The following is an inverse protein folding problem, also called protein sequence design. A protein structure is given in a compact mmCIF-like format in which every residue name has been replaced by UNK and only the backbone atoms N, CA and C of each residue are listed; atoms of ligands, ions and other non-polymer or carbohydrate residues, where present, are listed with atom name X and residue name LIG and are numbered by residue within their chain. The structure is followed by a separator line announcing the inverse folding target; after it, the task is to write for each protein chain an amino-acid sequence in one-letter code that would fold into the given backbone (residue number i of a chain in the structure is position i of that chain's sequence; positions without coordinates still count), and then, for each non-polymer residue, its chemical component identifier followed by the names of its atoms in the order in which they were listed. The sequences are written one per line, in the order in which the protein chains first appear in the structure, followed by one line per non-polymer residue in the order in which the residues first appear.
data_IF_324784550713
#
_entry.id   IF_324784550713
#
_cell.length_a   1.000
_cell.length_b   1.000
_cell.length_c   1.000
_cell.angle_alpha   90.00
_cell.angle_beta   90.00
_cell.angle_gamma   90.00
#
_symmetry.space_group_name_H-M   'P 1'
#
loop_
_entity.id
_entity.type
_entity.pdbx_description
1 polymer ?
#
# COMPACT_ATOMS: atom_id res chain seq x y z
N UNK A 1 0.83 -14.45 -19.22
CA UNK A 1 1.95 -13.75 -18.54
C UNK A 1 1.28 -13.25 -17.46
N UNK A 2 1.70 -13.58 -16.21
CA UNK A 2 1.08 -13.11 -14.58
C UNK A 2 1.40 -11.84 -14.19
N UNK A 3 0.39 -11.26 -13.64
CA UNK A 3 0.77 -9.43 -13.78
C UNK A 3 1.66 -9.80 -12.27
N UNK A 4 2.31 -8.57 -11.92
CA UNK A 4 2.94 -8.31 -10.14
C UNK A 4 1.66 -8.00 -9.64
N UNK A 5 1.35 -8.75 -7.91
CA UNK A 5 0.25 -8.40 -7.46
C UNK A 5 1.19 -7.39 -6.22
N UNK A 6 0.74 -6.59 -5.52
CA UNK A 6 1.18 -5.48 -4.78
C UNK A 6 -0.21 -6.21 -3.01
N UNK A 7 0.65 -7.12 -2.60
CA UNK A 7 -0.46 -7.35 -1.23
C UNK A 7 -0.49 -6.35 -0.52
N UNK A 8 -1.75 -6.36 0.09
CA UNK A 8 -2.10 -5.92 1.73
C UNK A 8 -1.19 -5.49 2.78
N UNK A 9 -0.25 -6.14 3.00
CA UNK A 9 0.72 -6.42 3.42
C UNK A 9 1.67 -5.00 3.39
N UNK A 10 1.37 -4.40 2.17
CA UNK A 10 1.87 -3.31 1.95
C UNK A 10 1.44 -2.13 1.96
N UNK A 11 2.13 -0.66 1.88
CA UNK A 11 1.23 0.31 2.34
C UNK A 11 0.63 1.02 0.84
N UNK A 12 1.36 0.32 -0.49
CA UNK A 12 0.95 0.48 -1.45
C UNK A 12 -0.01 -0.36 -2.20
N UNK A 13 -0.12 -1.69 -1.81
CA UNK A 13 -1.06 -2.83 -2.02
C UNK A 13 -2.27 -1.90 -1.27
N UNK A 14 -2.08 -1.87 -0.16
CA UNK A 14 -3.45 -1.95 0.38
C UNK A 14 -4.15 -0.24 -0.07
N UNK A 15 -3.20 0.77 -0.23
CA UNK A 15 -3.32 1.86 -0.66
C UNK A 15 -4.78 1.68 -1.88
N UNK A 16 -3.84 1.13 -3.13
CA UNK A 16 -4.98 0.28 -4.41
C UNK A 16 -6.42 -0.19 -4.28
N UNK A 17 -5.95 -1.06 -3.14
CA UNK A 17 -6.98 -1.45 -2.90
C UNK A 17 -8.39 -1.23 -1.98
N UNK A 18 -8.08 -0.08 -1.03
CA UNK A 18 -8.79 0.29 -0.02
C UNK A 18 -9.19 1.08 -1.00
N UNK A 19 -8.57 2.42 -1.52
CA UNK A 19 -8.95 3.49 -2.48
C UNK A 19 -10.22 3.16 -3.30
N UNK A 20 -9.91 1.92 -4.15
CA UNK A 20 -10.74 1.14 -5.11
C UNK A 20 -12.06 1.06 -4.22
N UNK A 21 -11.68 0.48 -2.96
CA UNK A 21 -13.67 0.04 -2.73
C UNK A 21 -13.95 1.15 -1.86
N UNK A 22 -13.35 2.40 -1.64
CA UNK A 22 -14.08 3.83 -1.53
C UNK A 22 -14.93 4.49 -2.31
N UNK A 23 -14.27 4.49 -3.63
CA UNK A 23 -14.92 5.11 -4.84
C UNK A 23 -16.06 4.52 -5.14
N UNK A 24 -16.42 3.63 -4.44
CA UNK A 24 -17.51 2.48 -5.29
C UNK A 24 -18.94 3.33 -4.31
N UNK A 25 -18.30 4.09 -3.20
CA UNK A 25 -19.44 4.91 -2.41
C UNK A 25 -19.00 6.55 -3.26
N UNK A 26 -20.71 6.98 -3.26
CA UNK A 26 -20.45 8.68 -3.67
C UNK A 26 -19.90 9.15 -2.63
N UNK A 27 -19.86 9.36 -1.37
CA UNK A 27 -19.25 9.80 -0.10
C UNK A 27 -17.28 9.63 -0.37
N UNK A 28 -16.72 8.33 -0.73
CA UNK A 28 -15.71 8.23 -0.73
C UNK A 28 -15.22 8.42 -1.99
N UNK A 29 -15.97 9.29 -2.94
CA UNK A 29 -15.28 9.65 -3.86
C UNK A 29 -15.05 11.02 -3.57
N UNK A 30 -15.45 11.94 -3.26
CA UNK A 30 -15.26 13.11 -2.36
C UNK A 30 -14.07 13.49 -1.41
N UNK A 31 -13.57 12.32 -1.12
CA UNK A 31 -12.30 12.15 0.13
C UNK A 31 -11.29 12.18 -0.75
N UNK A 32 -10.19 12.70 -0.75
CA UNK A 32 -8.36 13.07 -0.86
C UNK A 32 -8.02 11.99 0.08
N UNK A 33 -7.21 10.85 -0.80
CA UNK A 33 -6.71 9.82 -0.05
C UNK A 33 -5.52 10.04 -0.08
N UNK A 34 -4.74 10.50 0.62
CA UNK A 34 -2.94 10.53 0.98
C UNK A 34 -2.28 10.13 1.41
N UNK A 35 -1.06 9.87 1.84
CA UNK A 35 -0.30 8.76 2.55
C UNK A 35 0.44 9.83 3.86
N UNK A 36 0.34 11.30 3.92
CA UNK A 36 0.77 12.03 4.69
C UNK A 36 -0.44 12.38 5.05
N UNK A 37 -1.68 12.29 5.22
CA UNK A 37 -3.11 12.52 6.52
C UNK A 37 -4.45 12.43 5.48
N UNK A 38 -5.48 12.88 6.25
CA UNK A 38 -6.52 12.05 5.94
C UNK A 38 -7.21 10.85 6.13
N UNK A 39 -7.89 10.33 5.73
CA UNK A 39 -8.68 8.55 5.98
C UNK A 39 -7.45 7.65 5.67
N UNK A 40 -6.73 7.94 4.90
CA UNK A 40 -5.95 6.60 4.44
C UNK A 40 -4.22 6.74 5.52
N UNK A 41 -4.17 8.01 6.25
CA UNK A 41 -3.29 7.97 6.76
C UNK A 41 -3.09 7.39 8.49
N UNK A 42 -4.71 7.67 8.67
CA UNK A 42 -5.01 7.14 10.03
C UNK A 42 -5.14 5.74 9.97
N UNK A 43 -5.71 4.65 8.80
CA UNK A 43 -5.71 3.54 8.51
C UNK A 43 -4.40 2.64 8.42
N UNK A 44 -3.43 3.49 7.78
CA UNK A 44 -2.05 2.96 7.36
C UNK A 44 -1.35 3.06 9.14
N UNK A 45 -1.42 3.75 10.19
CA UNK A 45 -1.06 4.04 11.28
C UNK A 45 -2.35 2.95 11.97
N UNK A 46 -3.04 2.21 11.94
CA UNK A 46 -4.15 1.27 12.81
C UNK A 46 -3.73 -0.19 12.25
N UNK A 47 -3.04 -0.15 10.86
CA UNK A 47 -2.77 -1.44 10.54
C UNK A 47 -0.88 -1.48 10.18
N UNK A 48 -0.56 -0.68 11.01
CA UNK A 48 1.32 -0.81 11.44
C UNK A 48 1.48 -0.69 10.22
N UNK A 49 1.57 -0.20 8.90
CA UNK A 49 1.60 -0.30 7.53
C UNK A 49 2.47 1.30 7.41
N UNK A 50 2.70 2.32 8.45
CA UNK A 50 3.30 3.49 8.60
C UNK A 50 4.21 3.57 9.46
N UNK A 51 5.69 3.56 9.02
CA UNK A 51 6.79 3.27 9.59
C UNK A 51 7.80 4.41 9.07
N UNK A 52 8.78 5.04 9.85
CA UNK A 52 9.78 6.09 9.10
C UNK A 52 11.33 4.72 9.13
N UNK A 53 11.44 3.98 9.93
CA UNK A 53 12.13 3.38 9.97
C UNK A 53 12.71 2.31 8.81
N UNK A 54 13.95 2.85 7.99
CA UNK A 54 14.14 1.79 7.06
C UNK A 54 14.26 -0.05 6.94
N UNK A 55 14.79 -0.64 8.66
CA UNK A 55 14.87 -1.79 8.45
C UNK A 55 13.39 -2.31 8.55
N UNK A 56 12.44 -1.88 9.71
CA UNK A 56 11.22 -2.52 8.78
C UNK A 56 10.22 -2.55 8.10
N UNK A 57 10.48 -1.34 7.02
CA UNK A 57 10.07 -1.35 6.06
C UNK A 57 10.66 -2.26 4.57
N UNK A 58 11.94 -2.57 4.80
CA UNK A 58 12.79 -3.84 4.60
C UNK A 58 12.46 -4.97 4.41
N UNK A 59 12.29 -4.80 5.97
CA UNK A 59 11.84 -6.39 6.26
C UNK A 59 9.86 -6.62 6.12
N UNK A 60 9.14 -5.89 5.81
CA UNK A 60 7.91 -5.91 5.50
C UNK A 60 7.83 -6.49 3.74
N UNK A 61 8.65 -5.38 3.72
CA UNK A 61 8.56 -5.61 2.11
C UNK A 61 9.58 -7.31 1.55
N UNK A 62 10.47 -7.89 2.50
CA UNK A 62 10.82 -8.87 2.48
C UNK A 62 10.07 -10.47 2.52
N UNK A 63 9.05 -10.00 3.40
CA UNK A 63 8.46 -11.06 3.93
C UNK A 63 7.08 -11.12 2.81
N UNK A 64 6.77 -10.31 1.90
CA UNK A 64 6.11 -10.17 0.89
C UNK A 64 6.41 -10.91 -0.59
N UNK A 65 8.18 -11.26 -0.46
CA UNK A 65 8.57 -11.20 -1.53
C UNK A 65 9.41 -10.90 -2.87
N UNK A 66 8.90 -9.51 -2.24
CA UNK A 66 9.04 -8.69 -3.33
C UNK A 66 10.15 -7.25 -3.32
N UNK A 67 10.95 -7.77 -2.79
CA UNK A 67 12.58 -7.29 -2.24
C UNK A 67 12.93 -7.25 -3.49
N UNK A 68 13.43 -5.75 -3.88
CA UNK A 68 14.24 -5.72 -5.56
C UNK A 68 13.16 -6.11 -6.75
N UNK A 69 11.91 -6.03 -6.40
CA UNK A 69 11.40 -6.92 -7.99
C UNK A 69 11.26 -5.31 -8.23
N UNK A 70 11.95 -4.24 -8.48
CA UNK A 70 12.24 -3.39 -9.63
C UNK A 70 13.76 -3.15 -10.32
N UNK A 71 14.31 -4.07 -9.59
CA UNK A 71 15.90 -4.47 -10.14
C UNK A 71 15.54 -5.46 -11.46
N UNK A 72 14.78 -5.60 -11.43
CA UNK A 72 14.87 -7.13 -12.90
C UNK A 72 13.33 -6.39 -13.67
N UNK A 73 13.22 -7.10 -14.75
CA UNK A 73 12.54 -6.55 -16.01
C UNK A 73 11.34 -7.95 -15.65
N UNK A 74 9.94 -7.70 -15.83
CA UNK A 74 9.26 -8.78 -15.16
C UNK A 74 8.85 -9.14 -16.54
N UNK A 75 9.09 -8.60 -17.66
CA UNK A 75 9.07 -9.38 -19.20
C UNK A 75 10.17 -9.38 -19.63
#
# INVERSE_FOLDING_TARGET
MQYLELPRDLATGDFIKFVHERMLSEDGMKIRYTFSGSVYFERMKSLSLYSINRSEIKERVAQTGLTDVYNGCLV
#
